data_IF_257180164366
#
_entry.id   IF_257180164366
#
_cell.length_a   1.000
_cell.length_b   1.000
_cell.length_c   1.000
_cell.angle_alpha   90.00
_cell.angle_beta   90.00
_cell.angle_gamma   90.00
#
_symmetry.space_group_name_H-M   'P 1'
#
loop_
_entity.id
_entity.type
_entity.pdbx_description
1 polymer ?
#
# COMPACT_ATOMS: atom_id res chain seq x y z
N UNK A 1 37.80 -17.98 23.25
CA UNK A 1 36.41 -16.94 23.80
C UNK A 1 36.18 -16.43 22.43
N UNK A 2 34.80 -16.49 22.32
CA UNK A 2 34.02 -16.38 21.02
C UNK A 2 32.98 -14.80 21.19
N UNK A 3 33.39 -14.03 20.75
CA UNK A 3 32.53 -12.40 20.70
C UNK A 3 31.22 -12.61 20.42
N UNK A 4 29.93 -13.15 20.87
CA UNK A 4 28.72 -12.75 20.72
C UNK A 4 28.73 -11.06 19.91
N UNK A 5 28.86 -11.33 18.87
CA UNK A 5 27.82 -9.91 18.41
C UNK A 5 27.00 -10.04 18.56
N UNK A 6 26.71 -8.98 19.60
CA UNK A 6 25.02 -8.39 19.90
C UNK A 6 24.75 -8.19 18.77
N UNK A 7 23.49 -8.89 18.50
CA UNK A 7 22.36 -7.78 17.18
C UNK A 7 21.54 -6.89 17.51
N UNK A 8 22.52 -5.68 17.59
CA UNK A 8 21.38 -4.10 17.82
C UNK A 8 19.71 -5.00 17.76
N UNK A 9 18.70 -4.77 18.49
CA UNK A 9 17.71 -4.96 18.18
C UNK A 9 17.28 -3.83 17.91
N UNK A 10 16.80 -4.47 16.32
CA UNK A 10 16.11 -3.55 14.99
C UNK A 10 15.10 -2.70 15.87
N UNK A 11 15.57 -1.32 15.71
CA UNK A 11 14.61 -0.47 16.39
C UNK A 11 13.53 -0.28 15.69
N UNK A 12 12.62 -0.65 16.31
CA UNK A 12 11.24 -0.21 15.56
C UNK A 12 10.70 1.36 14.88
N UNK A 13 10.53 1.71 14.26
CA UNK A 13 10.26 3.38 13.91
C UNK A 13 9.23 4.39 15.54
N UNK A 14 9.52 5.09 16.33
CA UNK A 14 9.11 5.42 17.39
C UNK A 14 7.32 5.59 16.68
N UNK A 15 7.28 5.94 16.09
CA UNK A 15 5.87 6.13 15.50
C UNK A 15 5.40 6.28 14.19
N UNK A 16 4.44 5.52 14.07
CA UNK A 16 4.08 5.05 12.04
C UNK A 16 2.13 5.45 12.68
N UNK A 17 2.04 6.07 11.02
CA UNK A 17 0.94 6.47 10.66
C UNK A 17 0.67 5.81 9.58
N UNK A 18 -0.78 4.71 10.06
CA UNK A 18 -1.48 4.11 8.81
C UNK A 18 -2.89 4.42 8.21
N UNK A 19 -2.42 4.88 7.09
CA UNK A 19 -3.18 5.78 6.54
C UNK A 19 -4.61 4.61 5.54
N UNK A 20 -5.24 4.61 5.28
CA UNK A 20 -6.31 3.97 5.00
C UNK A 20 -7.55 4.69 4.23
N UNK A 21 -7.33 4.63 2.47
CA UNK A 21 -8.18 4.85 1.99
C UNK A 21 -9.60 3.88 1.95
N UNK A 22 -10.89 4.80 1.44
CA UNK A 22 -12.21 4.01 2.01
C UNK A 22 -12.70 4.43 0.98
N UNK A 23 -13.70 4.00 0.58
CA UNK A 23 -14.77 4.03 -0.66
C UNK A 23 -15.50 3.42 -0.62
N UNK A 24 -17.08 3.25 -0.07
CA UNK A 24 -17.70 2.25 0.04
C UNK A 24 -17.38 1.21 0.83
N UNK A 25 -16.29 0.45 1.81
CA UNK A 25 -15.74 -0.33 2.41
C UNK A 25 -16.73 -0.82 3.28
N UNK A 26 -17.60 -1.00 3.52
CA UNK A 26 -18.85 -0.85 4.95
C UNK A 26 -18.59 -2.52 5.24
N UNK A 27 -18.32 -3.54 4.28
CA UNK A 27 -18.16 -4.56 4.35
C UNK A 27 -17.06 -5.47 4.58
N UNK A 28 -15.90 -4.40 5.16
CA UNK A 28 -14.28 -4.91 4.76
C UNK A 28 -14.21 -3.79 6.33
N UNK A 29 -14.15 -2.66 6.60
CA UNK A 29 -13.87 -1.47 7.70
C UNK A 29 -13.90 -2.28 9.19
N UNK A 30 -14.84 -2.79 9.47
CA UNK A 30 -14.69 -3.87 10.80
C UNK A 30 -13.80 -4.75 11.28
N UNK A 31 -13.55 -5.62 10.18
CA UNK A 31 -12.58 -6.69 10.14
C UNK A 31 -11.28 -5.85 9.91
N UNK A 32 -10.85 -4.55 9.40
CA UNK A 32 -10.14 -4.29 9.76
C UNK A 32 -9.48 -3.39 10.63
N UNK A 33 -10.64 -3.02 11.21
CA UNK A 33 -10.66 -2.37 12.49
C UNK A 33 -10.14 -3.27 13.51
N UNK A 34 -11.00 -4.60 13.73
CA UNK A 34 -10.76 -5.58 14.85
C UNK A 34 -9.26 -6.04 14.18
N UNK A 35 -8.60 -6.19 13.06
CA UNK A 35 -6.90 -6.48 13.09
C UNK A 35 -6.19 -5.42 14.16
N UNK A 36 -6.41 -3.86 13.67
CA UNK A 36 -5.61 -3.55 14.55
C UNK A 36 -5.73 -3.33 15.64
N UNK A 37 -7.02 -3.63 16.59
CA UNK A 37 -6.91 -4.16 17.66
C UNK A 37 -6.60 -4.82 18.41
N UNK A 38 -5.89 -5.87 17.56
CA UNK A 38 -5.33 -7.28 18.10
C UNK A 38 -3.26 -7.25 17.52
N UNK A 39 -3.15 -6.29 16.75
CA UNK A 39 -1.87 -6.32 16.32
C UNK A 39 -0.94 -5.71 17.09
N UNK A 40 0.16 -6.39 17.16
CA UNK A 40 1.17 -5.90 17.96
C UNK A 40 2.11 -5.22 17.17
N UNK A 41 2.41 -3.66 17.80
CA UNK A 41 2.64 -2.56 17.22
C UNK A 41 4.68 -2.50 17.79
N UNK A 42 4.59 -3.60 17.83
CA UNK A 42 6.33 -3.68 18.33
C UNK A 42 6.19 -2.26 19.11
N UNK A 43 6.34 -2.31 20.26
CA UNK A 43 6.37 -0.47 20.76
C UNK A 43 6.24 0.85 20.06
N UNK A 44 5.72 0.77 18.56
CA UNK A 44 5.86 1.95 17.98
C UNK A 44 4.48 2.46 18.35
N UNK A 45 4.39 3.75 18.84
CA UNK A 45 3.10 4.76 18.78
C UNK A 45 2.61 4.48 17.38
N UNK A 46 0.97 4.09 17.36
CA UNK A 46 0.26 4.24 15.92
C UNK A 46 -0.93 4.65 16.06
N UNK A 47 -1.13 5.53 15.28
CA UNK A 47 -2.35 5.85 14.54
C UNK A 47 -2.76 5.53 13.37
N UNK A 48 -4.26 5.50 12.45
CA UNK A 48 -5.10 4.87 12.03
C UNK A 48 -5.70 5.86 11.44
N UNK A 49 -5.57 6.56 10.26
CA UNK A 49 -6.60 7.47 9.68
C UNK A 49 -7.07 7.00 8.55
N UNK A 50 -8.84 7.14 8.54
CA UNK A 50 -9.40 6.37 7.52
C UNK A 50 -9.45 7.64 6.87
N UNK A 51 -9.36 7.93 5.55
CA UNK A 51 -9.70 8.54 4.40
C UNK A 51 -10.49 8.70 4.03
N UNK A 52 -11.79 9.34 3.45
CA UNK A 52 -13.00 8.75 2.83
C UNK A 52 -13.42 9.69 2.17
N UNK A 53 -13.42 8.79 0.59
CA UNK A 53 -13.81 9.19 -0.91
C UNK A 53 -15.01 9.82 -1.08
N UNK A 54 -15.87 10.33 0.30
CA UNK A 54 -17.38 10.09 -0.40
C UNK A 54 -17.97 8.97 0.09
N UNK A 55 -18.38 8.27 0.64
CA UNK A 55 -19.07 6.93 0.51
C UNK A 55 -20.51 7.24 1.19
N UNK A 56 -21.04 5.95 0.80
CA UNK A 56 -22.39 6.35 0.91
C UNK A 56 -23.41 4.96 1.50
N UNK A 57 -22.68 4.32 1.77
CA UNK A 57 -22.61 2.65 1.90
C UNK A 57 -23.45 2.53 3.55
N UNK A 58 -22.27 3.50 4.40
CA UNK A 58 -22.32 3.22 5.88
C UNK A 58 -21.04 3.36 6.20
N UNK A 59 -20.14 3.14 5.39
CA UNK A 59 -18.63 2.93 5.82
C UNK A 59 -17.99 4.03 7.01
N UNK A 60 -18.79 5.34 6.74
CA UNK A 60 -18.21 6.48 7.28
C UNK A 60 -18.79 5.87 9.05
N UNK A 61 -20.01 5.71 9.38
CA UNK A 61 -20.65 5.66 10.31
C UNK A 61 -20.10 4.39 11.73
N UNK A 62 -19.33 3.52 10.67
CA UNK A 62 -18.79 1.99 11.09
C UNK A 62 -17.18 2.84 11.44
N UNK A 63 -16.66 3.41 11.25
CA UNK A 63 -15.22 3.96 11.92
C UNK A 63 -15.44 4.65 13.58
N UNK A 64 -14.93 3.48 14.26
CA UNK A 64 -14.71 3.29 15.68
C UNK A 64 -13.66 3.89 16.76
N UNK A 65 -13.48 5.03 17.62
CA UNK A 65 -12.57 5.35 18.22
C UNK A 65 -11.87 4.14 18.43
N UNK A 66 -10.64 4.21 18.96
CA UNK A 66 -9.30 5.76 18.76
C UNK A 66 -9.26 5.82 17.23
N UNK A 67 -9.63 5.20 16.07
CA UNK A 67 -9.09 5.70 14.91
C UNK A 67 -9.98 6.77 14.29
N UNK A 68 -9.15 7.82 13.66
CA UNK A 68 -9.57 8.59 13.05
C UNK A 68 -10.27 8.70 11.70
N UNK A 69 -11.43 9.54 11.55
CA UNK A 69 -11.83 9.65 10.02
C UNK A 69 -11.90 11.15 9.82
N UNK A 70 -10.79 11.09 8.67
CA UNK A 70 -10.96 12.22 7.74
C UNK A 70 -11.86 12.46 6.33
N UNK A 71 -12.51 13.30 5.88
CA UNK A 71 -12.42 13.83 4.34
C UNK A 71 -11.49 13.88 3.65
N UNK A 72 -11.72 13.24 2.28
CA UNK A 72 -10.74 13.40 1.02
C UNK A 72 -10.39 14.56 0.84
N UNK A 73 -9.38 14.99 0.16
CA UNK A 73 -8.90 16.46 0.00
C UNK A 73 -8.19 15.86 -1.55
N UNK A 74 -8.53 16.50 -2.81
CA UNK A 74 -8.48 16.26 -3.82
C UNK A 74 -8.75 15.07 -4.89
N UNK A 75 -8.59 14.30 -5.60
CA UNK A 75 -9.11 13.40 -6.88
C UNK A 75 -8.72 12.03 -6.45
N UNK A 76 -9.39 10.91 -6.74
CA UNK A 76 -8.83 9.23 -6.63
C UNK A 76 -8.28 9.18 -5.56
N UNK A 77 -7.65 7.91 -5.32
CA UNK A 77 -6.95 7.32 -4.34
C UNK A 77 -5.69 7.88 -4.14
N UNK A 78 -4.76 8.73 -5.03
CA UNK A 78 -3.55 9.25 -4.07
C UNK A 78 -4.29 10.39 -3.58
N UNK A 79 -5.27 11.23 -4.09
CA UNK A 79 -5.89 12.69 -3.41
C UNK A 79 -6.22 12.05 -1.97
N UNK A 80 -6.43 10.52 -1.74
CA UNK A 80 -7.06 10.45 -0.15
C UNK A 80 -5.92 9.87 0.56
N UNK A 81 -4.79 9.37 -0.39
CA UNK A 81 -3.49 8.81 0.60
C UNK A 81 -2.76 10.08 1.12
N UNK A 82 -2.85 11.38 -0.04
CA UNK A 82 -1.99 12.36 0.83
C UNK A 82 -2.95 13.26 1.48
N UNK A 83 -3.83 12.96 1.33
CA UNK A 83 -4.76 13.65 2.94
C UNK A 83 -4.42 13.33 3.29
N UNK A 84 -4.44 12.39 3.87
CA UNK A 84 -3.73 10.92 5.06
C UNK A 84 -2.69 11.43 5.40
N UNK A 85 -1.83 11.39 4.82
CA UNK A 85 0.01 11.86 5.06
C UNK A 85 -0.13 13.17 5.19
N UNK A 86 -0.24 14.26 5.08
CA UNK A 86 -0.62 15.66 5.57
C UNK A 86 -1.27 15.63 6.62
N UNK A 87 -2.50 14.97 7.16
CA UNK A 87 -2.78 15.05 8.88
C UNK A 87 -2.11 13.91 9.58
N UNK A 88 -1.17 13.02 8.96
CA UNK A 88 -0.46 12.00 9.58
C UNK A 88 0.73 12.74 10.37
N UNK A 89 0.95 12.25 12.10
CA UNK A 89 1.84 12.69 12.78
C UNK A 89 2.74 11.76 12.80
N UNK A 90 3.49 10.53 12.31
CA UNK A 90 3.65 9.69 12.62
C UNK A 90 5.18 10.21 11.71
N UNK A 91 6.69 9.06 11.93
CA UNK A 91 7.74 9.38 11.70
C UNK A 91 7.92 8.71 10.00
N UNK A 92 7.12 7.58 10.35
CA UNK A 92 6.55 6.13 9.11
C UNK A 92 5.02 6.71 8.61
N UNK A 93 4.95 6.62 7.34
CA UNK A 93 3.70 6.79 6.69
C UNK A 93 3.48 5.18 6.29
N UNK A 94 2.64 4.36 6.37
CA UNK A 94 2.14 3.25 5.70
C UNK A 94 0.53 3.11 5.60
N UNK A 95 0.88 3.30 3.98
CA UNK A 95 -0.49 3.18 3.30
C UNK A 95 -0.79 1.69 2.59
N UNK A 96 -2.07 1.46 3.29
CA UNK A 96 -2.84 0.59 3.76
C UNK A 96 -4.38 0.37 3.10
N UNK A 97 -4.39 -1.14 1.95
CA UNK A 97 -5.71 -1.03 1.41
C UNK A 97 -6.98 -1.96 3.01
N UNK A 98 -7.99 -1.34 2.38
CA UNK A 98 -9.07 -1.72 3.27
C UNK A 98 -9.54 -3.19 3.51
N UNK A 99 -9.23 -3.53 2.39
CA UNK A 99 -9.32 -5.19 2.49
C UNK A 99 -7.68 -6.05 2.64
N UNK A 100 -6.85 -5.58 3.28
CA UNK A 100 -5.75 -6.23 3.64
C UNK A 100 -5.61 -6.56 4.90
N UNK A 101 -5.16 -8.04 4.76
CA UNK A 101 -4.96 -8.36 6.55
C UNK A 101 -3.47 -8.82 6.21
N UNK A 102 -2.49 -8.03 7.68
CA UNK A 102 -1.72 -7.78 8.00
C UNK A 102 -0.82 -9.29 8.46
N UNK A 103 0.44 -9.82 7.93
CA UNK A 103 0.98 -10.93 8.59
C UNK A 103 1.39 -10.40 10.44
N UNK A 104 1.37 -11.50 11.05
CA UNK A 104 1.91 -11.28 12.45
C UNK A 104 3.37 -10.60 12.36
N UNK A 105 3.51 -9.74 13.27
CA UNK A 105 5.13 -9.00 13.73
C UNK A 105 4.58 -8.03 12.54
N UNK A 106 4.01 -7.70 11.68
CA UNK A 106 4.06 -6.55 10.66
C UNK A 106 4.74 -5.71 11.13
N UNK A 107 4.94 -4.80 12.49
CA UNK A 107 5.74 -3.96 12.50
C UNK A 107 6.55 -3.96 12.84
N UNK A 108 7.07 -4.76 13.38
CA UNK A 108 8.36 -5.55 14.02
C UNK A 108 9.43 -5.37 11.98
N UNK A 109 8.74 -5.84 11.56
CA UNK A 109 9.22 -6.63 9.54
C UNK A 109 9.78 -4.90 9.45
N UNK A 110 8.77 -3.70 9.57
CA UNK A 110 8.60 -2.58 9.30
C UNK A 110 9.94 -1.83 9.60
N UNK A 111 10.72 -2.46 10.89
CA UNK A 111 11.25 -1.57 11.60
C UNK A 111 12.63 -2.56 10.73
N UNK A 112 12.89 -3.55 10.91
CA UNK A 112 14.16 -4.41 10.64
C UNK A 112 14.31 -3.92 9.19
N UNK A 113 13.04 -3.12 7.77
CA UNK A 113 13.54 -2.82 6.70
C UNK A 113 13.57 -1.58 6.67
N UNK A 114 12.98 -0.88 7.72
CA UNK A 114 13.82 0.53 7.47
C UNK A 114 14.86 1.15 7.66
N UNK A 115 15.33 -0.25 9.11
CA UNK A 115 16.90 -0.19 9.36
C UNK A 115 17.70 -0.19 8.10
N UNK A 116 17.78 -0.70 6.84
CA UNK A 116 18.31 -0.38 5.78
C UNK A 116 18.13 0.11 4.51
N UNK A 117 16.74 0.43 4.60
CA UNK A 117 16.17 1.54 3.65
C UNK A 117 15.24 2.37 4.33
N UNK A 118 14.75 3.63 3.59
CA UNK A 118 14.00 4.59 3.81
C UNK A 118 12.59 4.62 3.63
N UNK A 119 12.46 3.12 2.30
CA UNK A 119 10.83 3.02 1.83
C UNK A 119 10.94 1.38 2.14
N UNK A 120 9.62 0.73 2.33
CA UNK A 120 9.33 -0.67 1.90
C UNK A 120 8.43 -1.06 1.73
N UNK A 121 7.75 -2.48 1.38
CA UNK A 121 6.82 -3.22 1.06
C UNK A 121 6.30 -4.55 1.80
N UNK A 122 5.35 -4.37 2.26
CA UNK A 122 5.24 -5.92 2.42
C UNK A 122 4.94 -7.63 1.30
N UNK A 123 5.02 -6.63 -0.45
CA UNK A 123 4.36 -7.16 -1.33
C UNK A 123 3.16 -8.18 -1.06
N UNK A 124 2.65 -8.82 -1.98
CA UNK A 124 1.58 -9.40 -1.86
C UNK A 124 1.40 -10.98 -1.54
N UNK A 125 0.47 -11.46 -1.16
CA UNK A 125 0.00 -12.79 -1.28
C UNK A 125 -2.05 -12.82 -1.52
N UNK A 126 -2.03 -13.31 -2.33
CA UNK A 126 -3.58 -13.46 -2.42
C UNK A 126 -4.25 -14.55 -2.05
N UNK A 127 -5.63 -13.97 -1.22
CA UNK A 127 -6.58 -14.66 -0.23
C UNK A 127 -6.54 -15.86 -1.43
N UNK A 128 -7.50 -15.94 -2.46
CA UNK A 128 -7.20 -17.10 -3.35
C UNK A 128 -6.41 -17.59 -4.08
N UNK A 129 -5.80 -18.68 -4.33
CA UNK A 129 -4.69 -19.28 -5.09
C UNK A 129 -5.41 -19.77 -6.24
N UNK A 130 -5.12 -19.53 -7.30
CA UNK A 130 -5.12 -20.10 -8.77
C UNK A 130 -3.82 -19.87 -9.71
N UNK A 131 -3.87 -20.42 -10.53
CA UNK A 131 -2.66 -20.49 -11.43
C UNK A 131 -2.35 -18.96 -11.84
N UNK A 132 -2.67 -18.22 -12.61
CA UNK A 132 -2.81 -16.98 -12.85
C UNK A 132 -2.42 -15.89 -11.65
N UNK A 133 -3.53 -16.27 -10.71
CA UNK A 133 -3.15 -14.93 -9.45
C UNK A 133 -1.56 -15.68 -9.03
N UNK A 134 -1.48 -16.88 -8.70
CA UNK A 134 -0.41 -17.06 -8.07
C UNK A 134 0.87 -16.55 -8.74
N UNK A 135 0.80 -16.76 -10.46
CA UNK A 135 2.46 -16.22 -11.72
C UNK A 135 2.01 -14.54 -11.44
N UNK A 136 0.93 -13.88 -10.94
CA UNK A 136 0.90 -12.19 -10.50
C UNK A 136 1.57 -11.83 -9.32
N UNK A 137 1.47 -13.22 -8.45
CA UNK A 137 1.99 -12.93 -6.80
C UNK A 137 3.90 -12.63 -7.06
N UNK A 138 3.83 -13.95 -8.02
CA UNK A 138 5.44 -13.90 -8.12
C UNK A 138 5.70 -12.82 -8.66
N UNK A 139 5.11 -12.62 -9.90
CA UNK A 139 5.78 -11.61 -10.90
C UNK A 139 6.01 -10.58 -10.11
N UNK A 140 4.56 -9.89 -9.12
CA UNK A 140 4.79 -8.71 -8.39
C UNK A 140 5.83 -8.33 -7.47
N UNK A 141 5.88 -9.64 -6.89
CA UNK A 141 6.94 -9.51 -5.75
C UNK A 141 8.73 -9.50 -6.53
N UNK A 142 8.52 -10.23 -7.62
CA UNK A 142 10.02 -10.34 -8.08
C UNK A 142 10.29 -8.77 -8.63
N UNK A 143 9.22 -7.87 -8.93
CA UNK A 143 9.21 -6.53 -9.41
C UNK A 143 9.60 -5.93 -8.43
N UNK A 144 9.20 -5.86 -7.23
CA UNK A 144 9.65 -4.97 -6.28
C UNK A 144 11.12 -5.14 -5.88
N UNK A 145 12.01 -6.60 -6.03
CA UNK A 145 13.09 -7.24 -5.42
C UNK A 145 14.10 -6.84 -6.38
N UNK A 146 13.37 -6.56 -7.83
CA UNK A 146 14.69 -6.62 -9.28
C UNK A 146 14.39 -5.44 -9.52
N UNK A 147 13.36 -4.33 -9.72
CA UNK A 147 13.34 -3.15 -9.65
C UNK A 147 12.71 -2.18 -9.37
N UNK A 148 12.59 -2.16 -7.96
CA UNK A 148 11.96 -1.34 -6.89
C UNK A 148 10.95 -0.48 -7.39
N UNK A 149 10.05 -1.25 -7.76
CA UNK A 149 8.66 -0.91 -7.88
C UNK A 149 7.73 -1.03 -7.61
N UNK A 150 7.26 -0.77 -6.19
CA UNK A 150 6.15 -1.18 -5.26
C UNK A 150 4.79 -0.38 -6.17
N UNK A 151 3.34 -1.39 -6.29
CA UNK A 151 2.08 -0.96 -6.40
C UNK A 151 1.08 -0.45 -4.65
N UNK A 152 0.06 0.12 -5.00
CA UNK A 152 -0.98 0.70 -3.68
C UNK A 152 -1.05 -0.82 -2.99
N UNK A 153 -1.60 -2.28 -3.86
CA UNK A 153 -2.01 -3.25 -2.96
C UNK A 153 -1.03 -3.98 -1.93
N UNK A 154 0.25 -3.57 -2.04
CA UNK A 154 1.91 -3.96 -1.53
C UNK A 154 2.03 -3.71 -0.29
N UNK A 155 1.26 -2.73 0.18
CA UNK A 155 1.26 -2.21 1.75
C UNK A 155 2.29 -1.31 1.87
N UNK A 156 2.51 0.08 1.09
CA UNK A 156 3.66 0.80 1.41
C UNK A 156 4.06 1.49 2.46
N UNK A 157 5.60 1.25 2.91
CA UNK A 157 5.65 2.53 3.89
C UNK A 157 7.18 2.93 3.80
N UNK A 158 7.26 4.06 4.65
CA UNK A 158 7.99 5.27 4.10
C UNK A 158 8.13 6.42 5.34
N UNK A 159 9.55 6.52 5.24
CA UNK A 159 9.71 7.90 6.32
C UNK A 159 8.65 9.30 5.48
N UNK A 160 8.25 9.59 6.72
CA UNK A 160 7.69 11.16 6.79
C UNK A 160 8.30 12.02 5.77
N UNK A 161 9.18 12.39 5.61
CA UNK A 161 10.17 13.70 5.09
C UNK A 161 10.38 13.14 4.25
N UNK A 162 11.05 11.53 3.76
CA UNK A 162 10.72 11.18 2.01
C UNK A 162 9.78 11.31 1.57
N UNK A 163 8.82 10.83 1.87
CA UNK A 163 7.68 10.78 0.82
C UNK A 163 6.80 12.36 0.21
N UNK A 164 7.03 13.06 1.52
CA UNK A 164 7.06 14.70 0.64
C UNK A 164 8.26 15.22 -0.32
N UNK A 165 9.33 14.78 0.01
CA UNK A 165 10.46 14.81 -1.16
C UNK A 165 10.64 14.01 -1.87
N UNK A 166 10.34 13.28 -1.93
CA UNK A 166 9.32 12.18 -3.52
C UNK A 166 8.41 13.12 -4.35
N UNK A 167 7.59 14.45 -3.68
CA UNK A 167 6.80 15.11 -4.53
C UNK A 167 4.88 14.59 -4.07
N UNK A 168 5.02 13.60 -2.65
CA UNK A 168 3.86 12.40 -2.73
C UNK A 168 3.23 11.83 -4.19
N UNK A 169 2.14 11.30 -3.72
CA UNK A 169 1.26 10.54 -5.29
C UNK A 169 0.61 11.99 -6.05
N UNK A 170 0.98 11.55 -7.65
CA UNK A 170 0.59 12.43 -7.92
C UNK A 170 -0.84 12.54 -8.00
N UNK A 171 -1.82 13.99 -8.33
CA UNK A 171 -3.06 13.88 -8.32
C UNK A 171 -3.68 13.32 -10.09
N UNK A 172 -3.32 11.93 -10.27
CA UNK A 172 -3.48 11.60 -11.12
C UNK A 172 -4.96 10.53 -11.03
N UNK A 173 -5.93 10.28 -12.15
CA UNK A 173 -6.68 9.29 -11.90
C UNK A 173 -6.07 7.53 -12.05
N UNK A 174 -5.65 7.40 -12.40
CA UNK A 174 -4.69 6.47 -12.47
C UNK A 174 -3.12 6.48 -12.38
N UNK A 175 -2.58 5.53 -12.22
CA UNK A 175 -0.86 5.57 -12.30
C UNK A 175 -0.10 5.95 -11.24
N UNK A 176 -0.81 6.76 -10.17
CA UNK A 176 -0.09 7.34 -8.84
C UNK A 176 0.93 6.45 -8.21
N UNK A 177 0.38 5.64 -7.87
CA UNK A 177 1.24 4.36 -7.38
C UNK A 177 2.68 4.09 -7.86
N UNK A 178 2.47 3.95 -9.77
CA UNK A 178 3.63 3.52 -10.61
C UNK A 178 4.35 4.62 -10.87
N UNK A 179 3.89 6.12 -10.56
CA UNK A 179 4.41 6.92 -11.00
C UNK A 179 5.47 7.87 -9.43
N UNK A 180 4.71 7.44 -8.38
CA UNK A 180 5.81 7.78 -6.98
C UNK A 180 6.70 6.63 -7.23
N UNK A 181 6.81 5.30 -7.13
CA UNK A 181 7.59 4.40 -7.13
C UNK A 181 8.94 4.75 -8.51
N UNK A 182 8.39 5.68 -9.76
CA UNK A 182 9.36 6.09 -10.38
C UNK A 182 9.91 6.88 -9.69
N UNK A 183 9.77 8.05 -9.12
CA UNK A 183 9.99 9.34 -8.63
C UNK A 183 11.05 8.81 -7.65
N UNK A 184 10.59 8.14 -6.36
CA UNK A 184 11.37 7.12 -5.56
C UNK A 184 13.10 6.40 -6.53
N UNK A 185 12.63 6.23 -7.52
CA UNK A 185 13.71 5.57 -8.51
C UNK A 185 14.44 6.60 -8.84
N UNK A 186 14.26 7.80 -9.20
CA UNK A 186 15.06 8.95 -9.37
C UNK A 186 15.95 9.65 -8.93
N UNK A 187 15.72 9.79 -7.32
CA UNK A 187 16.07 9.85 -6.27
C UNK A 187 16.99 8.74 -5.60
N UNK A 188 17.20 7.89 -6.42
CA UNK A 188 18.00 6.62 -6.08
C UNK A 188 17.72 5.77 -4.79
N UNK A 189 16.08 5.98 -4.26
CA UNK A 189 15.55 5.04 -3.11
C UNK A 189 15.56 3.90 -3.69
N UNK A 190 15.74 2.63 -2.88
CA UNK A 190 15.73 1.22 -3.19
C UNK A 190 14.65 1.10 -2.30
N UNK A 191 13.63 0.59 -2.83
CA UNK A 191 12.78 -0.13 -1.97
C UNK A 191 12.54 -1.67 -1.37
N UNK A 192 12.59 -1.38 -0.20
CA UNK A 192 12.96 -2.77 0.70
C UNK A 192 11.61 -3.48 0.46
N UNK A 193 12.11 -4.93 1.14
CA UNK A 193 10.88 -5.73 1.17
C UNK A 193 10.90 -6.60 2.55
N UNK A 194 9.50 -6.95 3.42
CA UNK A 194 9.66 -7.70 4.06
C UNK A 194 9.66 -8.98 3.75
N UNK A 195 9.77 -10.29 4.95
CA UNK A 195 9.82 -11.51 4.69
C UNK A 195 8.24 -12.01 4.77
N UNK A 196 7.73 -11.69 5.40
CA UNK A 196 6.39 -11.94 5.36
C UNK A 196 5.32 -11.10 4.17
N UNK A 197 4.52 -11.24 3.91
CA UNK A 197 3.24 -10.87 2.48
C UNK A 197 1.98 -10.10 2.88
N UNK A 198 1.35 -9.22 2.52
CA UNK A 198 0.46 -8.89 3.08
C UNK A 198 -0.69 -9.92 2.03
N UNK A 199 -1.61 -10.12 3.22
CA UNK A 199 -2.90 -10.47 2.67
C UNK A 199 -3.65 -10.03 1.78
N UNK A 200 -4.06 -9.76 0.10
CA UNK A 200 -5.01 -8.89 -0.47
C UNK A 200 -5.97 -10.04 -1.14
N UNK A 201 -7.70 -9.03 -1.26
CA UNK A 201 -8.55 -9.82 -1.55
C UNK A 201 -8.11 -10.06 -3.51
N UNK A 202 -8.73 -10.63 -3.83
CA UNK A 202 -8.57 -11.26 -5.56
C UNK A 202 -9.59 -10.43 -5.80
N UNK A 203 -10.47 -9.67 -5.28
CA UNK A 203 -12.18 -8.97 -5.79
C UNK A 203 -12.38 -8.34 -7.02
N UNK A 204 -11.04 -7.89 -7.15
CA UNK A 204 -10.73 -7.03 -8.57
C UNK A 204 -10.03 -8.13 -9.78
N UNK A 205 -10.34 -9.25 -9.79
CA UNK A 205 -10.34 -10.61 -10.63
C UNK A 205 -11.33 -11.14 -10.93
N UNK A 206 -11.78 -11.14 -12.30
CA UNK A 206 -13.18 -11.71 -12.35
C UNK A 206 -12.91 -13.43 -11.92
N UNK A 207 -14.09 -14.77 -11.95
CA UNK A 207 -13.81 -15.64 -11.52
C UNK A 207 -12.77 -16.82 -12.67
N UNK A 208 -12.76 -16.23 -13.73
CA UNK A 208 -12.49 -17.13 -14.91
C UNK A 208 -10.73 -16.88 -15.20
N UNK A 209 -10.09 -17.91 -15.17
CA UNK A 209 -8.31 -17.76 -15.52
C UNK A 209 -8.02 -16.60 -16.62
N UNK A 210 -9.18 -16.98 -18.01
CA UNK A 210 -8.76 -16.08 -18.86
C UNK A 210 -9.01 -14.69 -18.71
N UNK A 211 -10.15 -14.90 -17.93
CA UNK A 211 -10.58 -13.24 -17.76
C UNK A 211 -9.38 -12.36 -16.89
N UNK A 212 -8.70 -13.68 -15.61
CA UNK A 212 -8.03 -12.52 -14.95
C UNK A 212 -6.63 -12.54 -15.64
N UNK A 213 -5.88 -13.53 -16.99
CA UNK A 213 -5.06 -13.38 -17.57
C UNK A 213 -5.08 -11.98 -18.20
N UNK A 214 -5.94 -11.70 -19.14
CA UNK A 214 -6.86 -10.30 -19.65
C UNK A 214 -6.66 -9.10 -19.26
N UNK A 215 -6.91 -9.51 -17.82
CA UNK A 215 -6.51 -8.20 -16.47
C UNK A 215 -5.19 -7.77 -16.24
N UNK A 216 -4.37 -8.90 -16.20
CA UNK A 216 -3.33 -8.66 -15.71
C UNK A 216 -2.37 -8.86 -17.10
N UNK A 217 -2.98 -8.61 -18.51
CA UNK A 217 -1.78 -8.09 -19.90
C UNK A 217 -2.33 -6.73 -19.89
N UNK A 218 -3.88 -6.35 -19.64
CA UNK A 218 -3.87 -5.19 -19.32
C UNK A 218 -3.10 -4.18 -18.82
N UNK A 219 -3.32 -4.72 -17.75
CA UNK A 219 -2.30 -3.40 -16.64
C UNK A 219 -1.06 -3.09 -17.18
N UNK A 220 -0.33 -4.48 -17.55
CA UNK A 220 0.81 -4.77 -18.23
C UNK A 220 1.21 -3.54 -19.78
N UNK A 221 0.13 -3.45 -20.51
CA UNK A 221 -0.11 -2.66 -21.33
C UNK A 221 -0.50 -1.56 -20.89
N UNK A 222 -1.10 -1.00 -20.24
CA UNK A 222 -1.75 0.18 -19.65
C UNK A 222 -0.24 0.73 -18.88
N UNK A 223 0.54 0.17 -18.10
CA UNK A 223 1.98 1.06 -17.76
C UNK A 223 3.21 0.95 -18.86
N UNK A 224 3.14 -0.15 -20.06
CA UNK A 224 3.87 0.29 -20.73
C UNK A 224 3.56 1.67 -21.85
N UNK A 225 1.84 1.67 -22.17
CA UNK A 225 1.45 2.97 -22.30
C UNK A 225 1.82 4.50 -21.91
N UNK A 226 1.84 4.51 -20.32
CA UNK A 226 2.38 5.25 -19.77
C UNK A 226 3.39 5.82 -19.56
N UNK A 227 4.66 4.79 -19.95
CA UNK A 227 5.97 5.15 -20.10
C UNK A 227 6.44 5.26 -21.29
N UNK A 228 5.80 5.39 -22.46
CA UNK A 228 5.59 5.98 -23.91
C UNK A 228 4.92 7.16 -23.60
N UNK A 229 4.59 7.53 -22.79
CA UNK A 229 4.15 9.14 -23.05
C UNK A 229 2.12 9.47 -22.85
N UNK A 230 1.70 8.25 -22.91
CA UNK A 230 -0.02 8.12 -22.79
C UNK A 230 -0.35 8.98 -21.70
N UNK A 231 -1.46 9.70 -21.17
CA UNK A 231 -1.37 10.30 -20.58
C UNK A 231 -2.48 10.18 -19.55
N UNK A 232 -2.36 9.57 -18.30
CA UNK A 232 -3.06 9.39 -17.27
C UNK A 232 -4.99 9.25 -17.10
N UNK A 233 -5.01 10.31 -18.05
CA UNK A 233 -6.87 10.55 -18.09
C UNK A 233 -7.04 9.36 -19.36
N UNK A 234 -6.07 9.57 -20.62
CA UNK A 234 -6.38 8.23 -22.01
C UNK A 234 -6.50 7.03 -20.92
N UNK A 235 -5.51 6.81 -20.03
CA UNK A 235 -5.10 5.24 -19.54
C UNK A 235 -6.60 5.09 -18.73
N UNK A 236 -7.35 6.19 -17.95
CA UNK A 236 -8.23 5.96 -17.31
C UNK A 236 -9.64 5.24 -17.78
N UNK A 237 -9.57 6.16 -18.92
CA UNK A 237 -10.90 5.70 -20.10
C UNK A 237 -10.63 4.24 -20.19
N UNK A 238 -9.40 4.07 -20.63
CA UNK A 238 -9.05 2.63 -21.08
C UNK A 238 -9.16 1.35 -20.09
N UNK A 239 -8.18 1.47 -19.04
CA UNK A 239 -9.34 1.15 -17.61
C UNK A 239 -10.28 0.40 -17.74
N UNK A 240 -11.45 1.23 -17.71
CA UNK A 240 -12.61 0.75 -17.31
C UNK A 240 -13.02 1.07 -15.83
N UNK A 241 -14.22 1.04 -15.40
CA UNK A 241 -14.55 1.12 -14.10
C UNK A 241 -14.34 -0.24 -13.90
N UNK A 242 -13.48 -0.68 -13.46
CA UNK A 242 -13.49 -1.92 -12.12
C UNK A 242 -12.93 -1.27 -11.37
N UNK A 243 -14.45 -0.73 -10.79
CA UNK A 243 -14.77 -0.87 -9.53
C UNK A 243 -15.56 -1.80 -8.67
#
# INVERSE_FOLDING_TARGET
MSARVAVESSQCPKSVSVIVPVFNEVSTIDALQDQFDRIDFAGSRCEVIFVDGGSTDGTRDRVRAPYRLIDQEGRGRGGALNTGARAAEGEVLFFLHCDSVLPEGAFREIGEVLSRTRVGTFGIRFSKLTPVLMLCQVMSNLRVRFRHISYGDQGLFIERDLFFKAGMFPDVPLMEDFQFALNLKRLGEPIGMTRHRIRTSARRFPNGEVDRLRVWVNMARLRSRYVKGASPEELALAYGNVR
#
